data_IF_520119149232
#
_entry.id   IF_520119149232
#
_cell.length_a   1.000
_cell.length_b   1.000
_cell.length_c   1.000
_cell.angle_alpha   90.00
_cell.angle_beta   90.00
_cell.angle_gamma   90.00
#
_symmetry.space_group_name_H-M   'P 1'
#
loop_
_entity.id
_entity.type
_entity.pdbx_description
1 polymer ?
#
# COMPACT_ATOMS: atom_id res chain seq x y z
N UNK A 1 34.96 11.91 10.39
CA UNK A 1 34.12 11.39 11.62
C UNK A 1 32.88 11.43 11.91
N UNK A 2 32.15 12.79 11.47
CA UNK A 2 30.97 13.13 12.00
C UNK A 2 29.74 12.45 10.87
N UNK A 3 30.57 12.18 9.69
CA UNK A 3 29.20 11.81 8.54
C UNK A 3 29.49 10.07 8.76
N UNK A 4 30.35 9.69 9.29
CA UNK A 4 30.43 8.09 9.40
C UNK A 4 29.60 7.89 10.59
N UNK A 5 29.79 8.70 11.81
CA UNK A 5 28.77 8.51 12.78
C UNK A 5 27.17 8.87 12.39
N UNK A 6 27.12 9.51 11.86
CA UNK A 6 25.36 9.70 11.46
C UNK A 6 25.33 9.11 10.34
N UNK A 7 26.11 8.31 9.65
CA UNK A 7 25.46 7.10 8.90
C UNK A 7 25.21 5.96 9.76
N UNK A 8 26.23 5.97 10.81
CA UNK A 8 25.92 4.40 11.55
C UNK A 8 24.59 4.67 11.80
N UNK A 9 24.13 5.97 12.55
CA UNK A 9 22.95 6.00 13.13
C UNK A 9 21.90 5.76 12.43
N UNK A 10 21.87 6.89 11.74
CA UNK A 10 20.58 6.20 10.37
C UNK A 10 20.76 4.79 10.24
N UNK A 11 22.22 3.95 9.74
CA UNK A 11 21.69 2.35 9.74
C UNK A 11 21.17 1.53 10.88
N UNK A 12 21.29 2.30 12.14
CA UNK A 12 20.60 1.64 13.06
C UNK A 12 19.25 2.27 13.29
N UNK A 13 19.30 3.19 13.09
CA UNK A 13 17.40 3.98 12.94
C UNK A 13 16.79 2.90 12.02
N UNK A 14 16.88 2.77 10.73
CA UNK A 14 16.18 2.06 10.09
C UNK A 14 15.98 1.06 10.03
N UNK A 15 17.10 -0.18 10.62
CA UNK A 15 16.93 -1.39 11.03
C UNK A 15 16.05 -1.08 11.86
N UNK A 16 16.13 -0.84 12.92
CA UNK A 16 14.92 -0.55 14.32
C UNK A 16 13.56 -0.27 14.01
N UNK A 17 13.00 0.31 12.78
CA UNK A 17 12.14 0.68 12.20
C UNK A 17 11.35 -0.83 11.18
N UNK A 18 12.46 -1.36 10.88
CA UNK A 18 12.36 -2.69 9.86
C UNK A 18 11.59 -3.61 10.70
N UNK A 19 12.81 -3.78 11.56
CA UNK A 19 12.57 -5.27 12.50
C UNK A 19 10.72 -5.06 13.59
N UNK A 20 11.20 -3.68 13.71
CA UNK A 20 9.44 -3.25 14.74
C UNK A 20 8.76 -3.56 13.73
N UNK A 21 8.34 -3.15 12.78
CA UNK A 21 7.35 -3.16 11.50
C UNK A 21 6.47 -4.48 11.40
N UNK A 22 8.36 -5.43 11.00
CA UNK A 22 7.82 -6.88 10.98
C UNK A 22 7.02 -7.50 12.02
N UNK A 23 7.53 -7.62 13.11
CA UNK A 23 7.83 -7.97 14.41
C UNK A 23 6.20 -7.43 14.57
N UNK A 24 5.81 -5.94 14.47
CA UNK A 24 4.58 -6.08 14.80
C UNK A 24 3.13 -6.18 13.96
N UNK A 25 3.59 -6.55 12.62
CA UNK A 25 3.03 -7.20 11.49
C UNK A 25 2.37 -8.82 11.88
N UNK A 26 3.60 -9.23 12.97
CA UNK A 26 3.26 -10.79 13.11
C UNK A 26 2.88 -11.19 14.30
N UNK A 27 3.07 -10.49 15.45
CA UNK A 27 2.64 -10.80 16.74
C UNK A 27 1.67 -9.46 17.22
N UNK A 28 1.61 -8.75 16.80
CA UNK A 28 0.87 -7.57 17.47
C UNK A 28 1.45 -6.24 17.73
N UNK A 29 1.43 -5.46 17.64
CA UNK A 29 2.29 -4.39 18.62
C UNK A 29 2.33 -4.07 20.23
N UNK A 30 0.65 -4.90 20.77
CA UNK A 30 1.17 -4.76 22.53
C UNK A 30 1.92 -6.02 22.72
N UNK A 31 2.05 -7.37 21.88
CA UNK A 31 2.68 -8.44 22.58
C UNK A 31 4.26 -8.25 22.17
N UNK A 32 4.52 -7.57 21.26
CA UNK A 32 6.19 -6.68 20.90
C UNK A 32 7.07 -5.99 22.14
N UNK A 33 7.62 -6.23 22.39
CA UNK A 33 8.32 -6.12 23.39
C UNK A 33 9.79 -5.24 23.11
N UNK A 34 10.03 -4.02 23.60
CA UNK A 34 11.45 -3.23 23.41
C UNK A 34 12.39 -4.45 23.13
N UNK A 35 12.49 -5.13 24.10
CA UNK A 35 14.25 -6.05 24.22
C UNK A 35 13.91 -7.20 22.91
N UNK A 36 12.76 -7.66 22.18
CA UNK A 36 12.50 -8.11 21.12
C UNK A 36 13.52 -7.61 19.60
N UNK A 37 12.47 -6.10 19.38
CA UNK A 37 12.67 -5.13 18.89
C UNK A 37 14.24 -4.91 18.71
N UNK A 38 14.78 -4.45 20.14
CA UNK A 38 16.67 -4.31 19.89
C UNK A 38 17.45 -5.65 19.31
N UNK A 39 16.81 -6.81 20.27
CA UNK A 39 17.30 -8.10 19.72
C UNK A 39 17.56 -8.27 18.10
N UNK A 40 16.12 -8.36 17.41
CA UNK A 40 16.27 -8.19 15.96
C UNK A 40 16.66 -7.22 15.20
N UNK A 41 16.64 -6.20 15.97
CA UNK A 41 17.69 -4.94 15.12
C UNK A 41 19.64 -5.32 15.38
N UNK A 42 19.61 -6.32 16.25
CA UNK A 42 20.96 -6.80 16.11
C UNK A 42 21.35 -5.47 17.50
N UNK A 43 20.95 -5.16 18.12
CA UNK A 43 21.48 -4.76 19.55
C UNK A 43 21.11 -5.16 20.99
N UNK A 44 21.65 -4.82 21.87
CA UNK A 44 21.76 -5.79 23.31
C UNK A 44 20.27 -5.78 23.46
N UNK A 45 19.46 -6.91 23.62
CA UNK A 45 18.11 -6.74 24.34
C UNK A 45 18.03 -5.93 25.80
N UNK A 46 17.13 -5.15 25.55
CA UNK A 46 16.99 -4.21 27.18
C UNK A 46 18.15 -3.58 27.77
N UNK A 47 19.10 -3.38 26.66
CA UNK A 47 20.10 -1.99 26.82
C UNK A 47 19.91 -0.44 26.81
N UNK A 48 18.62 -0.38 26.06
CA UNK A 48 17.87 0.62 25.71
C UNK A 48 18.29 1.73 24.28
N UNK A 49 19.11 0.89 23.96
CA UNK A 49 19.39 1.35 22.52
C UNK A 49 18.55 1.79 21.79
N UNK A 50 17.32 1.31 22.03
CA UNK A 50 15.94 1.50 20.99
C UNK A 50 15.97 2.91 21.36
N UNK A 51 16.15 3.67 23.33
CA UNK A 51 16.01 4.66 23.52
C UNK A 51 16.53 6.15 22.97
N UNK A 52 17.53 5.40 22.66
CA UNK A 52 18.60 6.90 21.59
C UNK A 52 18.13 7.18 20.68
N UNK A 53 16.92 6.19 19.55
CA UNK A 53 16.68 6.85 18.54
C UNK A 53 15.36 7.35 18.35
N UNK A 54 14.35 6.12 19.32
CA UNK A 54 13.14 6.86 19.50
C UNK A 54 12.70 6.72 21.08
N UNK A 55 11.97 7.76 20.86
CA UNK A 55 11.65 8.27 22.87
C UNK A 55 10.80 7.66 23.67
N UNK A 56 9.83 6.71 22.37
CA UNK A 56 8.74 5.20 22.82
C UNK A 56 8.47 4.69 21.74
N UNK A 57 8.19 3.04 22.50
CA UNK A 57 8.17 2.09 21.08
C UNK A 57 6.48 2.32 19.67
N UNK A 58 5.89 3.81 21.10
CA UNK A 58 4.60 4.13 19.89
C UNK A 58 5.58 5.37 18.80
N UNK A 59 6.39 6.32 19.33
CA UNK A 59 7.02 7.34 18.32
C UNK A 59 7.91 6.18 17.37
N UNK A 60 8.40 5.09 17.05
CA UNK A 60 9.31 3.80 16.53
C UNK A 60 7.94 3.48 15.85
N UNK A 61 6.67 2.72 15.93
CA UNK A 61 5.40 2.81 15.46
C UNK A 61 5.35 3.92 14.19
N UNK A 62 4.78 5.38 14.63
CA UNK A 62 4.98 6.08 14.40
C UNK A 62 5.54 6.67 13.11
N UNK A 63 6.90 6.46 13.32
CA UNK A 63 7.88 6.79 12.31
C UNK A 63 7.79 5.77 11.34
N UNK A 64 7.81 4.32 11.42
CA UNK A 64 7.60 2.97 10.32
C UNK A 64 6.34 3.35 9.96
N UNK A 65 4.82 3.79 10.28
CA UNK A 65 3.98 4.15 9.51
C UNK A 65 4.17 5.10 8.54
N UNK A 66 5.34 6.25 8.94
CA UNK A 66 5.26 7.58 8.03
C UNK A 66 6.08 6.78 6.92
N UNK A 67 6.89 6.24 7.11
CA UNK A 67 7.91 5.84 5.88
C UNK A 67 7.28 5.10 5.35
N UNK A 68 6.34 4.18 5.28
CA UNK A 68 5.36 3.08 4.84
C UNK A 68 4.52 4.44 3.74
N UNK A 69 3.86 5.00 4.52
CA UNK A 69 3.06 5.91 3.57
C UNK A 69 3.61 6.69 3.14
N UNK A 70 4.68 6.93 2.70
CA UNK A 70 5.47 8.39 2.22
C UNK A 70 6.28 7.43 0.87
N UNK A 71 6.31 5.95 1.46
CA UNK A 71 6.75 4.97 -0.21
C UNK A 71 5.65 4.98 -0.94
N UNK A 72 4.48 4.60 -0.60
CA UNK A 72 3.12 4.60 -1.47
C UNK A 72 2.50 6.09 -1.97
N UNK A 73 2.98 7.22 -1.27
CA UNK A 73 2.78 8.48 -1.82
C UNK A 73 3.68 8.59 -3.50
N UNK A 74 4.96 7.77 -3.43
CA UNK A 74 6.02 7.57 -3.85
C UNK A 74 5.92 6.81 -4.98
N UNK A 75 5.06 5.62 -5.04
CA UNK A 75 4.79 4.76 -5.89
C UNK A 75 3.51 5.58 -6.97
N UNK A 76 2.77 6.26 -6.10
CA UNK A 76 1.31 6.72 -6.91
C UNK A 76 2.28 7.91 -7.40
N UNK A 77 3.13 8.40 -7.39
CA UNK A 77 3.65 9.55 -8.30
C UNK A 77 4.37 9.18 -9.80
N UNK A 78 4.69 7.71 -9.54
CA UNK A 78 5.39 6.85 -10.80
C UNK A 78 4.24 6.67 -11.63
N UNK A 79 2.79 6.46 -11.02
CA UNK A 79 2.15 6.23 -11.90
C UNK A 79 1.55 7.07 -12.83
N UNK A 80 1.29 8.44 -12.79
CA UNK A 80 1.12 9.48 -13.66
C UNK A 80 1.90 9.78 -14.48
N UNK A 81 3.23 9.48 -14.48
CA UNK A 81 4.17 8.65 -15.57
C UNK A 81 3.77 8.23 -16.49
N UNK A 82 2.91 6.83 -16.13
CA UNK A 82 2.39 5.97 -17.74
C UNK A 82 1.41 6.97 -17.85
N UNK A 83 0.49 8.06 -17.60
CA UNK A 83 -0.37 8.53 -18.48
C UNK A 83 0.02 9.16 -19.75
N UNK A 84 -0.28 8.57 -21.07
CA UNK A 84 -0.16 8.61 -22.19
C UNK A 84 0.73 7.67 -23.44
N UNK A 85 0.53 6.49 -22.79
CA UNK A 85 1.15 4.95 -23.59
C UNK A 85 0.10 4.99 -24.59
N UNK A 86 0.10 4.27 -25.58
CA UNK A 86 0.38 4.20 -26.84
C UNK A 86 -1.72 3.51 -26.91
N UNK A 87 -1.93 2.89 -25.76
CA UNK A 87 -3.17 2.66 -26.24
C UNK A 87 -3.59 1.98 -24.74
N UNK A 88 -5.01 1.91 -24.78
CA UNK A 88 -6.12 1.81 -23.68
C UNK A 88 -5.78 0.26 -22.62
N UNK A 89 -5.52 -0.46 -23.55
CA UNK A 89 -5.04 -1.63 -23.16
C UNK A 89 -3.67 -2.19 -22.12
N UNK A 90 -2.69 -1.47 -22.92
CA UNK A 90 -1.34 -0.91 -22.39
C UNK A 90 -1.14 -0.48 -21.12
N UNK A 91 -1.88 0.46 -20.88
CA UNK A 91 -2.33 1.79 -19.30
C UNK A 91 -2.86 0.65 -18.67
N UNK A 92 -4.10 0.16 -18.75
CA UNK A 92 -4.58 -0.94 -18.04
C UNK A 92 -3.51 -1.46 -17.31
N UNK A 93 -2.97 -2.53 -18.63
CA UNK A 93 -1.75 -3.36 -18.00
C UNK A 93 -1.06 -2.83 -16.94
N UNK A 94 -0.36 -2.02 -17.29
CA UNK A 94 0.65 -1.38 -16.34
C UNK A 94 -0.22 -0.95 -14.88
N UNK A 95 -1.09 -0.23 -15.04
CA UNK A 95 -2.36 0.28 -13.96
C UNK A 95 -2.57 -0.45 -12.83
N UNK A 96 -3.34 -1.61 -13.45
CA UNK A 96 -3.28 -3.23 -12.46
C UNK A 96 -1.82 -3.70 -12.19
N UNK A 97 -0.85 -3.96 -12.66
CA UNK A 97 -0.31 -4.49 -12.06
C UNK A 97 0.76 -3.51 -11.03
N UNK A 98 0.74 -2.24 -11.35
CA UNK A 98 1.20 -1.00 -10.28
C UNK A 98 0.27 -1.34 -9.33
N UNK A 99 -1.21 -1.33 -9.12
CA UNK A 99 -2.40 -1.45 -8.57
C UNK A 99 -1.59 -2.78 -7.39
N UNK A 100 -1.65 -4.07 -8.11
CA UNK A 100 -1.41 -4.79 -7.81
C UNK A 100 0.07 -4.94 -6.75
N UNK A 101 0.94 -4.38 -6.92
CA UNK A 101 1.98 -4.27 -6.31
C UNK A 101 1.98 -3.40 -5.04
N UNK A 102 1.16 -1.93 -5.47
CA UNK A 102 1.15 -1.37 -4.06
C UNK A 102 0.36 -1.94 -2.96
N UNK A 103 -0.53 -3.03 -3.46
CA UNK A 103 -1.30 -3.64 -2.04
C UNK A 103 -0.27 -4.67 -1.59
N UNK A 104 0.64 -4.94 -2.61
CA UNK A 104 1.72 -6.46 -1.71
C UNK A 104 2.20 -5.06 -0.92
N UNK A 105 2.96 -3.76 -0.62
CA UNK A 105 3.76 -2.85 -0.24
C UNK A 105 3.13 -3.13 0.86
N UNK A 106 1.24 -2.76 1.15
CA UNK A 106 0.62 -2.50 1.71
C UNK A 106 0.66 -3.11 2.80
N UNK A 107 0.54 -4.42 2.57
CA UNK A 107 0.12 -5.89 3.27
C UNK A 107 0.42 -5.43 4.51
N UNK A 108 1.77 -4.79 5.01
CA UNK A 108 2.70 -4.99 6.63
C UNK A 108 1.80 -4.30 7.15
N UNK A 109 1.38 -2.83 6.36
CA UNK A 109 1.04 -1.37 6.79
C UNK A 109 -0.51 -2.21 7.50
N UNK A 110 -1.01 -2.88 6.52
CA UNK A 110 -2.71 -3.39 6.61
C UNK A 110 -2.89 -4.48 7.44
N UNK A 111 -1.72 -5.47 8.14
CA UNK A 111 -1.53 -6.25 8.70
C UNK A 111 -1.44 -5.54 10.04
N UNK A 112 -0.22 -4.60 10.13
CA UNK A 112 -0.55 -3.61 11.48
C UNK A 112 -1.49 -3.14 11.85
N UNK A 113 -2.80 -2.57 10.91
CA UNK A 113 -3.77 -1.60 10.93
C UNK A 113 -4.87 -2.97 11.76
N UNK A 114 -4.69 -3.76 10.80
CA UNK A 114 -6.11 -4.99 11.28
C UNK A 114 -5.52 -5.71 12.66
N UNK A 115 -4.10 -5.71 13.21
CA UNK A 115 -4.09 -6.28 14.19
C UNK A 115 -4.74 -5.08 15.71
N UNK A 116 -4.70 -4.03 15.13
CA UNK A 116 -4.65 -3.07 16.41
C UNK A 116 -5.94 -2.52 16.22
N UNK A 117 -6.89 -3.07 15.55
CA UNK A 117 -8.52 -2.72 15.58
C UNK A 117 -9.33 -2.02 16.32
N UNK A 118 -8.39 -2.12 17.72
CA UNK A 118 -9.02 -1.59 19.26
C UNK A 118 -8.74 -0.48 19.38
N UNK A 119 -7.33 0.27 19.45
CA UNK A 119 -6.88 0.83 20.25
C UNK A 119 -6.16 1.84 19.32
N UNK A 120 -6.06 2.21 17.81
CA UNK A 120 -5.43 2.98 17.09
C UNK A 120 -5.02 4.22 17.79
N UNK A 121 -4.30 5.02 17.19
CA UNK A 121 -3.94 6.80 17.24
C UNK A 121 -4.59 6.85 15.51
N UNK A 122 -5.81 7.42 15.57
CA UNK A 122 -6.91 7.64 14.81
C UNK A 122 -5.99 8.33 13.74
N UNK A 123 -4.53 9.42 13.52
CA UNK A 123 -4.24 9.46 12.46
C UNK A 123 -3.51 8.41 12.03
N UNK A 124 -3.96 7.25 11.93
CA UNK A 124 -3.00 6.40 10.87
C UNK A 124 -4.67 5.55 10.15
N UNK A 125 -5.85 5.06 10.74
CA UNK A 125 -6.45 5.30 9.66
C UNK A 125 -7.43 6.22 8.97
N UNK A 126 -6.94 6.97 9.11
CA UNK A 126 -7.45 8.06 8.68
C UNK A 126 -6.59 8.85 7.48
N UNK A 127 -5.50 8.46 7.29
CA UNK A 127 -4.38 8.35 6.33
C UNK A 127 -4.20 7.35 5.19
N UNK A 128 -4.76 6.25 5.65
CA UNK A 128 -5.21 5.25 4.80
C UNK A 128 -6.22 5.01 4.44
N UNK A 129 -7.07 5.80 4.79
CA UNK A 129 -8.39 6.13 4.23
C UNK A 129 -8.36 7.18 2.83
N UNK A 130 -7.13 8.53 3.14
CA UNK A 130 -7.24 9.17 2.53
C UNK A 130 -6.33 8.46 1.15
N UNK A 131 -5.74 7.77 1.22
CA UNK A 131 -4.57 7.11 0.54
C UNK A 131 -5.58 6.38 -0.44
N UNK A 132 -6.33 5.34 0.22
CA UNK A 132 -7.30 4.58 -0.95
C UNK A 132 -8.29 5.69 -1.54
N UNK A 133 -9.34 6.53 -1.02
CA UNK A 133 -10.00 7.40 -1.33
C UNK A 133 -9.22 8.47 -3.15
N UNK A 134 -8.22 8.32 -2.81
CA UNK A 134 -7.16 9.48 -3.58
C UNK A 134 -7.00 8.38 -4.84
N UNK A 135 -6.94 6.79 -4.29
CA UNK A 135 -6.28 5.97 -5.30
C UNK A 135 -7.65 5.82 -6.50
N UNK A 136 -8.70 5.71 -5.68
CA UNK A 136 -10.61 5.36 -6.44
C UNK A 136 -10.52 6.48 -7.21
N UNK A 137 -10.69 7.87 -6.66
CA UNK A 137 -11.10 9.43 -7.20
C UNK A 137 -9.74 9.45 -8.65
N UNK A 138 -8.57 8.86 -8.11
CA UNK A 138 -7.52 9.09 -9.44
C UNK A 138 -7.54 8.30 -10.70
N UNK A 139 -8.17 6.93 -10.49
CA UNK A 139 -8.62 6.29 -11.53
C UNK A 139 -10.36 6.66 -12.00
N UNK A 140 -10.91 6.67 -11.44
CA UNK A 140 -12.27 7.81 -11.85
C UNK A 140 -11.71 9.14 -12.58
N UNK A 141 -11.20 9.99 -12.34
CA UNK A 141 -10.81 10.86 -13.44
C UNK A 141 -9.70 10.72 -14.22
N UNK A 142 -8.88 10.05 -14.49
CA UNK A 142 -8.31 9.20 -15.79
C UNK A 142 -9.28 8.53 -16.50
N UNK A 143 -10.31 7.36 -16.34
CA UNK A 143 -11.93 7.00 -16.91
C UNK A 143 -12.16 8.53 -17.33
N UNK A 144 -12.81 9.68 -16.72
CA UNK A 144 -12.91 10.69 -17.29
C UNK A 144 -12.44 11.41 -18.41
N UNK A 145 -11.35 11.72 -17.88
CA UNK A 145 -10.03 12.38 -18.45
C UNK A 145 -9.67 11.73 -20.35
N UNK A 146 -10.00 10.15 -20.08
CA UNK A 146 -9.95 9.46 -21.37
C UNK A 146 -11.17 9.16 -22.31
N UNK A 147 -12.31 9.27 -21.84
CA UNK A 147 -13.49 9.10 -22.50
C UNK A 147 -14.64 10.50 -21.32
N UNK A 148 -14.16 11.45 -22.42
CA UNK A 148 -15.20 12.80 -21.27
C UNK A 148 -16.83 12.39 -21.51
N UNK A 149 -16.98 11.96 -22.59
CA UNK A 149 -18.09 11.37 -23.05
C UNK A 149 -19.00 9.90 -21.63
N UNK A 150 -18.49 9.65 -20.96
CA UNK A 150 -18.58 8.81 -20.36
C UNK A 150 -19.26 8.99 -19.09
N UNK A 151 -19.44 10.47 -18.70
CA UNK A 151 -19.79 10.95 -17.33
C UNK A 151 -19.43 10.89 -16.00
N UNK A 152 -18.99 11.56 -15.09
CA UNK A 152 -18.50 11.11 -13.89
C UNK A 152 -19.14 9.97 -12.81
N UNK A 153 -20.20 9.89 -12.94
CA UNK A 153 -20.95 9.06 -12.25
C UNK A 153 -21.09 7.17 -12.63
N UNK A 154 -20.77 7.37 -13.57
CA UNK A 154 -20.35 6.05 -14.94
C UNK A 154 -18.25 5.56 -14.91
N UNK A 155 -18.05 7.00 -14.37
CA UNK A 155 -16.84 6.56 -14.24
C UNK A 155 -16.17 6.54 -12.93
N UNK A 156 -16.44 6.82 -12.03
CA UNK A 156 -16.64 6.32 -10.28
C UNK A 156 -17.21 4.94 -10.21
N UNK A 157 -17.88 4.56 -11.02
CA UNK A 157 -18.68 3.10 -10.42
C UNK A 157 -17.54 2.09 -11.05
N UNK A 158 -17.14 2.60 -12.21
CA UNK A 158 -16.05 1.25 -13.13
C UNK A 158 -14.79 1.53 -12.44
N UNK A 159 -14.37 2.63 -11.95
CA UNK A 159 -13.29 2.46 -10.95
C UNK A 159 -13.51 2.09 -9.98
N UNK A 160 -14.28 2.21 -9.09
CA UNK A 160 -14.65 1.04 -7.81
C UNK A 160 -14.71 -0.37 -8.00
N UNK A 161 -15.47 -0.69 -9.14
CA UNK A 161 -15.60 -2.11 -9.45
C UNK A 161 -14.24 -2.81 -10.09
N UNK A 162 -13.39 -2.16 -10.66
CA UNK A 162 -12.23 -2.04 -11.61
C UNK A 162 -11.32 -2.25 -10.19
N UNK A 163 -11.03 -1.44 -9.14
CA UNK A 163 -10.18 -1.56 -7.96
C UNK A 163 -10.57 -2.43 -7.04
N UNK A 164 -11.78 -2.71 -6.76
CA UNK A 164 -12.13 -3.85 -5.88
C UNK A 164 -11.88 -5.17 -6.40
N UNK A 165 -12.06 -5.55 -7.66
CA UNK A 165 -11.47 -6.62 -8.48
C UNK A 165 -9.86 -7.13 -7.87
N UNK A 166 -9.10 -6.13 -7.64
CA UNK A 166 -7.65 -6.36 -7.81
C UNK A 166 -7.30 -6.50 -6.05
N UNK A 167 -8.59 -5.31 -5.48
CA UNK A 167 -7.77 -5.74 -4.36
C UNK A 167 -8.65 -7.01 -3.45
N UNK A 168 -9.64 -7.37 -4.17
CA UNK A 168 -9.69 -8.76 -3.23
C UNK A 168 -8.76 -9.99 -3.82
N UNK A 169 -8.37 -10.14 -5.08
CA UNK A 169 -7.73 -11.03 -5.29
C UNK A 169 -6.65 -11.07 -4.58
N UNK A 170 -6.29 -10.08 -3.97
CA UNK A 170 -4.79 -9.88 -3.26
C UNK A 170 -4.93 -9.91 -1.91
N UNK A 171 -5.69 -9.36 -1.61
CA UNK A 171 -6.29 -9.40 -0.10
C UNK A 171 -6.85 -10.50 0.85
N UNK A 172 -7.72 -11.40 -0.51
CA UNK A 172 -8.00 -12.67 0.23
C UNK A 172 -7.10 -13.32 0.83
N UNK A 173 -6.04 -13.95 0.12
CA UNK A 173 -5.18 -15.01 0.20
C UNK A 173 -4.18 -14.26 1.16
N UNK A 174 -4.16 -13.06 1.14
CA UNK A 174 -2.89 -12.52 2.11
C UNK A 174 -3.54 -12.47 3.46
N UNK A 175 -4.44 -12.01 3.73
CA UNK A 175 -5.12 -11.92 4.74
C UNK A 175 -6.25 -13.14 5.61
N UNK A 176 -7.16 -13.30 4.43
CA UNK A 176 -8.10 -14.41 5.18
C UNK A 176 -7.23 -16.15 4.96
N UNK A 177 -5.91 -16.00 4.53
CA UNK A 177 -5.28 -17.23 3.70
C UNK A 177 -6.48 -18.20 2.72
N UNK A 178 -7.44 -17.54 2.30
CA UNK A 178 -8.58 -18.03 1.16
C UNK A 178 -8.09 -18.02 -0.02
N UNK A 179 -7.98 -19.46 -0.56
CA UNK A 179 -7.61 -19.38 -1.78
C UNK A 179 -9.11 -20.02 -2.28
N UNK A 180 -10.13 -19.26 -3.32
CA UNK A 180 -11.12 -19.70 -3.62
C UNK A 180 -10.41 -20.55 -4.98
N UNK A 181 -10.13 -19.79 -5.70
CA UNK A 181 -9.35 -20.75 -7.10
C UNK A 181 -7.80 -20.28 -7.20
N UNK A 182 -6.74 -21.04 -7.66
CA UNK A 182 -5.59 -20.74 -7.84
C UNK A 182 -5.59 -19.91 -9.08
N UNK A 183 -5.13 -18.23 -9.41
CA UNK A 183 -5.26 -17.90 -10.77
C UNK A 183 -3.95 -16.96 -10.26
N UNK A 184 -3.16 -16.99 -11.31
CA UNK A 184 -1.85 -16.23 -11.44
C UNK A 184 -1.99 -14.55 -11.26
N UNK A 185 -1.45 -13.55 -11.33
CA UNK A 185 -1.25 -11.99 -11.20
C UNK A 185 -2.05 -12.14 -13.10
N UNK A 186 -0.84 -12.36 -13.42
CA UNK A 186 -0.66 -12.69 -15.34
C UNK A 186 -2.25 -12.79 -15.86
N UNK A 187 -2.46 -13.71 -15.46
CA UNK A 187 -4.12 -14.13 -16.06
C UNK A 187 -5.48 -13.26 -15.34
N UNK A 188 -5.36 -12.89 -14.48
CA UNK A 188 -6.19 -11.74 -13.22
C UNK A 188 -5.80 -10.49 -14.19
N UNK A 189 -4.64 -9.99 -14.91
CA UNK A 189 -4.44 -8.80 -15.29
C UNK A 189 -5.05 -9.12 -16.45
N UNK A 190 -4.70 -9.81 -17.40
CA UNK A 190 -5.35 -10.01 -18.61
C UNK A 190 -7.00 -9.75 -18.53
N UNK A 191 -7.89 -10.79 -18.05
CA UNK A 191 -9.22 -10.63 -17.91
C UNK A 191 -9.84 -9.06 -17.01
N UNK A 192 -8.96 -8.87 -16.33
CA UNK A 192 -9.27 -7.39 -15.74
C UNK A 192 -8.90 -6.36 -16.83
N UNK A 193 -8.14 -6.13 -17.37
CA UNK A 193 -8.26 -5.49 -18.65
C UNK A 193 -8.95 -5.23 -19.32
N UNK A 194 -9.08 -6.60 -19.76
CA UNK A 194 -10.48 -6.67 -21.14
C UNK A 194 -11.59 -6.17 -20.60
N UNK A 195 -12.28 -6.64 -19.28
CA UNK A 195 -13.43 -5.67 -18.45
C UNK A 195 -12.78 -4.52 -18.66
N UNK A 196 -12.34 -4.04 -18.33
CA UNK A 196 -12.04 -2.55 -17.68
C UNK A 196 -12.39 -2.18 -19.27
N UNK A 197 -11.45 -2.07 -19.79
CA UNK A 197 -11.41 -1.48 -21.28
C UNK A 197 -12.66 -1.50 -22.38
N UNK A 198 -13.70 -2.58 -22.10
CA UNK A 198 -14.84 -3.07 -22.79
C UNK A 198 -16.08 -2.35 -21.80
N UNK A 199 -15.35 -1.83 -20.58
CA UNK A 199 -16.55 -0.75 -19.76
C UNK A 199 -16.74 0.62 -20.10
N UNK A 200 -15.30 1.07 -21.00
CA UNK A 200 -14.97 2.50 -20.92
C UNK A 200 -15.51 2.87 -22.47
N UNK A 201 -15.06 1.52 -23.54
CA UNK A 201 -15.29 1.28 -25.03
C UNK A 201 -16.86 1.69 -25.31
N UNK A 202 -17.31 0.89 -24.53
CA UNK A 202 -19.12 0.28 -24.61
C UNK A 202 -19.98 2.37 -23.96
N UNK A 203 -18.84 3.03 -23.35
CA UNK A 203 -19.01 3.92 -23.34
C UNK A 203 -19.34 5.24 -24.12
N UNK A 204 -18.56 4.89 -25.35
CA UNK A 204 -18.30 5.89 -26.46
C UNK A 204 -19.82 5.48 -27.65
N UNK A 205 -20.12 4.57 -27.78
CA UNK A 205 -20.98 3.70 -28.34
C UNK A 205 -22.78 4.26 -28.40
N UNK A 206 -22.71 5.00 -27.16
CA UNK A 206 -24.39 5.62 -26.58
C UNK A 206 -23.79 6.98 -26.88
N UNK A 207 -23.33 7.69 -27.40
CA UNK A 207 -22.82 9.49 -27.53
C UNK A 207 -23.04 9.59 -28.78
#
# INVERSE_FOLDING_TARGET
>A
MSDEMRSMTTATRDRLIDEAMRLFGEQGYRATSVAQIEAAAGLTPGSGGLYHHFRSKELLLEAGIDRQLDRLRALRDIRQIFEGLTDLRSELTVMGRYTLEVINEESQLLRIVSSELRDRPAKLADTLAHLVDDSYAGMASWIERRVPAIGRERAETIATVALNALFAHRTLPHFLGLHPLMVDDDRIIGEWVEMVAGRIEQGDLNA
#
